data_IF_570247158258
#
_entry.id   IF_570247158258
#
_cell.length_a   1.000
_cell.length_b   1.000
_cell.length_c   1.000
_cell.angle_alpha   90.00
_cell.angle_beta   90.00
_cell.angle_gamma   90.00
#
_symmetry.space_group_name_H-M   'P 1'
#
loop_
_entity.id
_entity.type
_entity.pdbx_description
1 polymer ?
#
# COMPACT_ATOMS: atom_id res chain seq x y z
N UNK A 1 14.45 6.59 18.03
CA UNK A 1 12.71 6.10 17.41
C UNK A 1 13.43 5.31 16.82
N UNK A 2 12.79 3.54 16.31
CA UNK A 2 13.86 2.49 15.40
C UNK A 2 12.98 2.51 14.64
N UNK A 3 13.24 2.88 13.70
CA UNK A 3 12.33 2.52 12.03
C UNK A 3 11.88 1.76 11.99
N UNK A 4 10.54 1.87 11.25
CA UNK A 4 9.26 0.83 11.26
C UNK A 4 10.25 -0.08 9.67
N UNK A 5 9.67 -1.72 10.18
CA UNK A 5 10.94 -3.07 9.21
C UNK A 5 9.26 -3.41 8.57
N UNK A 6 10.00 -4.16 7.65
CA UNK A 6 9.38 -5.10 6.95
C UNK A 6 9.00 -6.65 8.15
N UNK A 7 7.88 -7.20 8.55
CA UNK A 7 7.40 -7.60 9.49
C UNK A 7 7.13 -7.27 10.63
N UNK A 8 7.34 -6.12 11.11
CA UNK A 8 6.93 -5.51 12.25
C UNK A 8 5.81 -5.09 12.17
N UNK A 9 4.93 -4.87 13.67
CA UNK A 9 3.45 -4.37 13.53
C UNK A 9 3.27 -3.40 13.40
N UNK A 10 2.30 -2.95 12.62
CA UNK A 10 2.02 -1.63 12.25
C UNK A 10 1.83 -0.73 13.79
N UNK A 11 1.65 0.06 14.25
CA UNK A 11 1.56 0.63 15.17
C UNK A 11 0.12 1.10 15.04
N UNK A 12 -0.63 0.97 16.36
CA UNK A 12 -2.23 1.66 16.49
C UNK A 12 -1.96 2.81 17.35
N UNK A 13 -2.65 3.77 16.08
CA UNK A 13 -3.03 4.81 16.66
C UNK A 13 -4.37 5.41 16.74
N UNK A 14 -4.99 6.59 17.14
CA UNK A 14 -5.88 7.19 17.05
C UNK A 14 -6.21 8.75 16.70
N UNK A 15 -6.65 8.90 16.07
CA UNK A 15 -6.33 10.38 14.91
C UNK A 15 -7.69 11.19 14.25
N UNK A 16 -7.84 12.00 14.60
CA UNK A 16 -8.91 12.94 13.72
C UNK A 16 -8.77 12.71 12.34
N UNK A 17 -10.12 12.55 11.38
CA UNK A 17 -9.96 12.50 9.84
C UNK A 17 -11.22 13.58 9.29
N UNK A 18 -11.27 13.36 7.48
CA UNK A 18 -12.53 14.08 7.32
C UNK A 18 -13.73 12.88 7.40
N UNK A 19 -13.45 11.87 8.01
CA UNK A 19 -14.40 11.02 8.21
C UNK A 19 -14.87 10.37 9.55
N UNK A 20 -14.67 11.77 10.45
CA UNK A 20 -14.38 11.45 11.49
C UNK A 20 -12.99 11.18 12.67
N UNK A 21 -12.98 10.68 13.86
CA UNK A 21 -11.74 10.09 14.39
C UNK A 21 -11.80 8.25 14.12
N UNK A 22 -10.50 8.12 13.73
CA UNK A 22 -9.66 6.96 13.43
C UNK A 22 -9.48 6.12 14.57
N UNK A 23 -9.86 5.28 14.80
CA UNK A 23 -8.70 3.78 15.91
C UNK A 23 -8.57 3.33 14.80
N UNK A 24 -6.85 3.24 14.04
CA UNK A 24 -6.43 2.76 13.21
C UNK A 24 -6.57 0.80 12.95
N UNK A 25 -6.37 0.20 14.19
CA UNK A 25 -6.37 -1.12 13.97
C UNK A 25 -8.08 -1.51 13.58
N UNK A 26 -9.01 -0.84 14.93
CA UNK A 26 -10.31 -1.15 14.14
C UNK A 26 -10.30 -1.06 12.91
N UNK A 27 -10.43 0.30 12.39
CA UNK A 27 -10.87 1.10 11.27
C UNK A 27 -10.43 -0.13 10.49
N UNK A 28 -9.37 -0.47 10.34
CA UNK A 28 -8.53 -1.43 9.34
C UNK A 28 -9.13 -2.62 9.26
N UNK A 29 -9.92 -2.97 10.84
CA UNK A 29 -10.08 -4.58 10.55
C UNK A 29 -9.30 -5.85 10.15
N UNK A 30 -10.03 -6.40 9.17
CA UNK A 30 -9.15 -7.70 8.59
C UNK A 30 -9.16 -7.60 7.49
N UNK A 31 -9.22 -6.18 6.43
CA UNK A 31 -8.64 -5.81 5.25
C UNK A 31 -7.11 -5.07 5.13
N UNK A 32 -6.64 -5.50 4.03
CA UNK A 32 -5.39 -4.67 3.75
C UNK A 32 -5.36 -3.49 3.51
N UNK A 33 -4.45 -3.21 4.48
CA UNK A 33 -4.12 -1.18 3.96
C UNK A 33 -3.12 -0.94 3.69
N UNK A 34 -3.36 0.72 2.85
CA UNK A 34 -2.50 1.25 2.10
C UNK A 34 -2.37 2.71 2.93
N UNK A 35 -1.80 2.90 3.58
CA UNK A 35 -1.60 3.85 4.66
C UNK A 35 -0.62 4.68 3.81
N UNK A 36 -0.51 5.92 3.43
CA UNK A 36 0.32 7.01 2.52
C UNK A 36 0.39 8.53 3.11
N UNK A 37 1.52 8.67 2.87
CA UNK A 37 1.66 10.45 3.43
C UNK A 37 1.70 11.04 2.15
N UNK A 38 1.25 12.74 2.74
CA UNK A 38 1.51 13.85 1.49
C UNK A 38 2.23 14.88 2.33
N UNK A 39 2.95 15.39 1.31
CA UNK A 39 3.53 16.61 2.28
C UNK A 39 2.66 17.62 2.54
N UNK A 40 1.50 18.05 2.13
CA UNK A 40 1.04 19.32 2.20
C UNK A 40 -0.41 19.17 1.18
N UNK A 41 -1.49 19.78 1.96
CA UNK A 41 -2.62 19.97 0.88
C UNK A 41 -2.58 20.83 -0.01
N UNK A 42 -2.93 21.29 -0.78
CA UNK A 42 -3.18 22.19 -2.74
C UNK A 42 -2.25 22.60 -2.78
N UNK A 43 -1.69 21.54 -2.95
CA UNK A 43 -0.08 21.55 -3.52
C UNK A 43 -0.49 20.36 -4.85
N UNK A 44 -0.07 20.97 -6.21
CA UNK A 44 -0.01 20.08 -7.15
C UNK A 44 0.49 18.46 -7.28
N UNK A 45 1.14 17.97 -6.64
CA UNK A 45 1.18 16.31 -7.00
C UNK A 45 0.71 15.67 -6.05
N UNK A 46 0.47 16.40 -4.35
CA UNK A 46 -0.64 16.14 -3.96
C UNK A 46 -2.23 15.58 -4.03
N UNK A 47 -2.76 16.82 -5.56
CA UNK A 47 -3.82 16.48 -5.95
C UNK A 47 -3.89 15.51 -6.58
N UNK A 48 -3.43 15.21 -7.79
CA UNK A 48 -3.12 14.19 -8.50
C UNK A 48 -2.74 12.98 -8.07
N UNK A 49 -1.83 12.55 -6.57
CA UNK A 49 -2.28 11.05 -6.17
C UNK A 49 -3.28 10.91 -5.55
N UNK A 50 -4.06 12.17 -4.64
CA UNK A 50 -5.32 11.96 -3.86
C UNK A 50 -6.15 11.90 -4.98
N UNK A 51 -6.47 12.24 -5.83
CA UNK A 51 -7.34 12.13 -7.15
C UNK A 51 -7.01 10.34 -7.65
N UNK A 52 -6.01 10.55 -8.13
CA UNK A 52 -5.49 9.08 -8.57
C UNK A 52 -6.43 7.70 -7.74
N UNK A 53 -5.65 8.49 -6.45
CA UNK A 53 -6.20 6.84 -4.73
C UNK A 53 -7.95 7.07 -5.28
N UNK A 54 -8.50 8.15 -5.52
CA UNK A 54 -10.10 8.12 -5.55
C UNK A 54 -10.51 7.37 -6.98
N UNK A 55 -9.85 7.76 -7.98
CA UNK A 55 -10.15 7.00 -9.32
C UNK A 55 -9.59 5.23 -9.20
N UNK A 56 -8.85 4.46 -8.19
CA UNK A 56 -8.85 3.48 -7.94
C UNK A 56 -9.42 3.01 -7.30
N UNK A 57 -10.58 3.27 -6.67
CA UNK A 57 -11.56 2.92 -5.44
C UNK A 57 -11.62 1.25 -6.06
N UNK A 58 -12.30 1.07 -7.30
CA UNK A 58 -13.15 -0.39 -7.70
C UNK A 58 -11.52 -0.97 -7.67
N UNK A 59 -10.64 -1.08 -7.65
CA UNK A 59 -9.10 -1.54 -7.90
C UNK A 59 -8.92 -1.97 -6.13
N UNK A 60 -8.54 -0.72 -5.20
CA UNK A 60 -8.50 -1.02 -3.97
C UNK A 60 -10.04 -2.11 -3.40
N UNK A 61 -11.01 -1.83 -3.79
CA UNK A 61 -11.79 -2.62 -3.41
C UNK A 61 -12.10 -4.20 -3.46
N UNK A 62 -11.20 -4.47 -5.42
CA UNK A 62 -11.65 -6.11 -5.72
C UNK A 62 -10.50 -6.51 -4.87
N UNK A 63 -9.43 -5.99 -4.35
CA UNK A 63 -8.05 -6.42 -3.60
C UNK A 63 -8.35 -6.83 -1.95
N UNK A 64 -9.75 -6.28 -1.03
CA UNK A 64 -10.08 -5.93 0.00
C UNK A 64 -8.99 -4.90 0.69
N UNK A 65 -8.43 -4.22 -0.31
CA UNK A 65 -7.51 -2.97 0.22
C UNK A 65 -8.46 -1.61 0.95
N UNK A 66 -8.50 -1.16 2.17
CA UNK A 66 -8.29 0.33 2.47
C UNK A 66 -7.36 1.04 2.39
N UNK A 67 -7.81 1.99 1.21
CA UNK A 67 -6.34 3.40 1.25
C UNK A 67 -6.65 3.86 2.31
N UNK A 68 -5.89 4.92 2.52
CA UNK A 68 -5.61 6.16 4.45
C UNK A 68 -4.82 6.99 3.63
N UNK A 69 -4.85 8.42 3.66
CA UNK A 69 -3.80 9.33 3.55
C UNK A 69 -3.69 10.00 4.45
N UNK A 70 -2.69 10.36 5.28
CA UNK A 70 -2.40 11.60 6.30
C UNK A 70 -1.35 12.47 5.79
N UNK A 71 -1.53 13.55 6.67
CA UNK A 71 -0.10 14.97 5.85
C UNK A 71 -0.56 15.82 7.73
N UNK A 72 0.24 16.74 7.80
CA UNK A 72 0.13 17.60 9.23
C UNK A 72 -0.67 18.57 8.85
N UNK A 73 -1.46 18.50 7.88
CA UNK A 73 -2.74 19.94 7.85
C UNK A 73 -3.79 19.21 8.58
N UNK A 74 -4.52 20.06 9.43
CA UNK A 74 -5.84 19.93 10.07
C UNK A 74 -7.18 19.17 8.99
N UNK A 75 -8.11 18.87 9.80
CA UNK A 75 -9.23 18.55 9.27
C UNK A 75 -10.03 19.29 8.39
N UNK A 76 -9.67 20.85 8.71
CA UNK A 76 -11.26 21.48 8.06
C UNK A 76 -10.26 21.48 6.93
N UNK A 77 -9.24 22.23 6.63
CA UNK A 77 -8.18 22.32 5.47
C UNK A 77 -8.52 20.90 4.42
N UNK A 78 -8.26 19.73 4.67
CA UNK A 78 -8.48 18.29 4.47
C UNK A 78 -9.76 18.55 3.51
N UNK A 79 -10.84 18.93 4.48
CA UNK A 79 -12.40 18.91 4.09
C UNK A 79 -12.75 19.74 2.62
N UNK A 80 -11.71 21.07 2.90
CA UNK A 80 -11.86 22.09 2.10
C UNK A 80 -11.21 21.43 0.10
N UNK A 81 -10.29 21.16 0.67
CA UNK A 81 -9.01 20.63 -0.65
C UNK A 81 -10.22 19.41 -1.13
N UNK A 82 -10.72 18.25 -0.47
CA UNK A 82 -11.35 17.77 -1.28
C UNK A 82 -12.21 17.81 -1.90
N UNK A 83 -12.85 19.11 -2.23
CA UNK A 83 -13.52 19.82 -3.89
C UNK A 83 -12.50 20.19 -4.85
N UNK A 84 -11.67 20.79 -4.10
CA UNK A 84 -10.62 21.13 -5.44
C UNK A 84 -9.99 19.58 -6.09
N UNK A 85 -9.45 18.58 -5.61
CA UNK A 85 -9.31 17.33 -5.88
C UNK A 85 -10.37 16.91 -6.94
N UNK A 86 -11.80 16.88 -6.43
CA UNK A 86 -12.49 16.24 -6.79
C UNK A 86 -12.96 16.69 -8.46
N UNK A 87 -12.86 18.22 -8.26
CA UNK A 87 -13.13 18.82 -9.49
C UNK A 87 -12.17 18.82 -10.21
N UNK A 88 -10.99 18.85 -9.89
CA UNK A 88 -9.69 19.33 -10.81
C UNK A 88 -8.91 17.52 -11.34
N UNK A 89 -9.63 16.31 -10.50
CA UNK A 89 -8.98 14.96 -11.03
C UNK A 89 -10.39 14.38 -11.79
N UNK A 90 -11.92 15.24 -11.68
CA UNK A 90 -12.97 14.11 -12.06
C UNK A 90 -12.92 13.14 -11.34
N UNK A 91 -13.04 12.92 -9.92
CA UNK A 91 -13.52 12.20 -9.36
C UNK A 91 -13.82 12.64 -7.93
N UNK A 92 -14.20 11.18 -7.04
CA UNK A 92 -14.40 11.56 -5.60
C UNK A 92 -14.22 10.76 -4.58
N UNK A 93 -13.38 11.46 -3.36
CA UNK A 93 -12.44 11.34 -2.73
C UNK A 93 -13.19 10.51 -1.69
N UNK A 94 -12.77 8.87 -1.77
CA UNK A 94 -13.93 8.23 -1.34
C UNK A 94 -13.10 7.00 -0.18
N UNK A 95 -12.15 7.92 0.69
CA UNK A 95 -11.17 7.57 1.80
C UNK A 95 -11.27 8.26 2.40
N UNK A 96 -10.53 8.13 3.99
CA UNK A 96 -9.89 9.01 4.35
C UNK A 96 -8.83 9.95 4.77
N UNK A 97 -9.02 11.23 4.82
CA UNK A 97 -7.25 11.41 5.06
C UNK A 97 -7.35 12.05 6.51
N UNK A 98 -6.52 11.40 7.26
CA UNK A 98 -5.84 11.86 8.76
C UNK A 98 -5.37 13.45 9.13
N UNK A 99 -5.67 14.17 9.79
CA UNK A 99 -5.15 15.22 10.09
C UNK A 99 -3.98 15.19 11.27
N UNK A 100 -3.16 14.59 10.99
CA UNK A 100 -1.88 15.04 12.12
C UNK A 100 -1.09 15.57 12.32
N UNK A 101 -2.12 16.93 12.61
CA UNK A 101 -1.12 18.41 13.36
C UNK A 101 -0.25 18.57 13.94
N UNK A 102 -0.27 17.37 15.24
CA UNK A 102 0.68 17.10 16.18
C UNK A 102 2.02 16.71 15.83
N UNK A 103 1.74 15.54 14.37
CA UNK A 103 3.04 14.77 13.87
C UNK A 103 3.09 13.81 14.72
N UNK A 104 1.76 13.23 15.56
CA UNK A 104 2.48 12.01 16.55
C UNK A 104 2.18 10.55 15.62
N UNK A 105 1.52 10.63 14.68
CA UNK A 105 1.36 9.78 13.78
C UNK A 105 2.74 9.57 12.72
N UNK A 106 2.68 10.88 12.32
CA UNK A 106 3.78 10.78 11.39
C UNK A 106 5.49 10.69 11.72
N UNK A 107 5.61 11.28 13.32
CA UNK A 107 6.59 10.48 13.75
C UNK A 107 6.55 9.15 14.34
N UNK A 108 5.44 8.35 14.47
CA UNK A 108 5.55 7.37 15.12
C UNK A 108 5.95 6.14 13.50
N UNK A 109 5.59 6.74 12.73
CA UNK A 109 5.64 6.06 11.36
C UNK A 109 7.12 5.93 10.49
N UNK A 110 7.43 7.25 11.48
CA UNK A 110 8.94 7.84 10.32
C UNK A 110 9.13 8.51 9.09
N UNK A 111 7.52 9.19 9.10
CA UNK A 111 7.39 9.74 8.03
C UNK A 111 8.19 11.16 7.31
N UNK A 112 8.33 11.84 8.61
CA UNK A 112 8.98 13.27 8.64
C UNK A 112 10.87 13.11 8.60
N UNK A 113 11.22 13.49 7.34
CA UNK A 113 12.92 13.28 6.94
C UNK A 113 13.23 14.62 7.32
N UNK A 114 13.76 15.20 8.65
CA UNK A 114 14.67 16.44 8.51
C UNK A 114 15.19 16.99 7.58
N UNK A 115 15.87 15.86 6.94
CA UNK A 115 17.17 16.48 6.08
C UNK A 115 16.69 16.91 4.53
N UNK A 116 15.25 16.44 4.61
CA UNK A 116 14.17 16.55 3.23
C UNK A 116 13.57 17.15 3.22
N UNK A 117 12.16 17.07 4.45
CA UNK A 117 11.32 18.03 4.88
C UNK A 117 11.35 17.96 6.08
N UNK A 118 11.48 19.17 6.34
CA UNK A 118 11.76 19.27 8.34
C UNK A 118 9.94 19.29 9.32
N UNK A 119 9.55 20.08 8.33
CA UNK A 119 8.04 20.08 9.56
C UNK A 119 7.06 18.94 8.76
N UNK A 120 7.33 18.28 7.60
CA UNK A 120 5.88 18.62 6.27
C UNK A 120 6.81 16.96 6.38
N UNK A 121 5.45 15.86 6.04
CA UNK A 121 5.88 14.06 5.42
C UNK A 121 6.43 14.23 4.79
N UNK A 122 7.52 13.16 4.32
CA UNK A 122 8.05 12.94 2.71
C UNK A 122 6.59 11.98 1.88
N UNK A 123 7.04 12.12 0.89
CA UNK A 123 5.66 10.60 0.40
C UNK A 123 5.99 9.16 1.03
N UNK A 124 5.24 8.79 2.03
CA UNK A 124 5.76 7.12 2.30
C UNK A 124 4.65 6.31 2.19
N UNK A 125 4.90 5.48 1.99
CA UNK A 125 3.93 4.49 1.39
C UNK A 125 4.12 3.03 2.26
N UNK A 126 2.84 2.69 3.44
CA UNK A 126 3.26 1.33 4.24
C UNK A 126 1.91 0.57 3.25
N UNK A 127 2.50 -0.64 2.96
CA UNK A 127 1.58 -1.95 2.89
C UNK A 127 1.55 -2.76 4.02
N UNK A 128 0.26 -2.80 4.33
CA UNK A 128 -0.18 -3.13 5.94
C UNK A 128 -1.03 -4.45 5.91
N UNK A 129 -0.70 -5.65 5.99
CA UNK A 129 -1.68 -6.98 5.94
C UNK A 129 -2.96 -7.06 7.04
N UNK A 130 -4.04 -7.81 6.97
CA UNK A 130 -4.80 -7.86 7.80
C UNK A 130 -4.65 -8.14 9.03
N UNK A 131 -3.22 -8.53 9.20
CA UNK A 131 -2.89 -8.84 10.69
C UNK A 131 -2.12 -7.93 11.09
N UNK A 132 -1.92 -6.80 10.68
CA UNK A 132 -1.90 -5.63 10.91
C UNK A 132 -0.01 -5.62 10.69
N UNK A 133 0.57 -6.28 9.98
CA UNK A 133 1.93 -6.14 9.20
C UNK A 133 2.24 -5.53 8.40
N UNK A 134 3.56 -4.87 8.85
CA UNK A 134 4.11 -4.28 7.79
C UNK A 134 4.93 -5.21 6.67
N UNK A 135 4.02 -5.10 5.44
CA UNK A 135 4.47 -6.02 4.16
C UNK A 135 5.40 -5.20 3.48
N UNK A 136 5.38 -4.34 2.96
CA UNK A 136 5.95 -3.04 2.05
C UNK A 136 5.89 -2.00 2.44
N UNK A 137 7.31 -0.99 2.20
CA UNK A 137 7.00 0.47 2.19
C UNK A 137 7.57 0.94 1.46
N UNK A 138 7.43 2.38 0.81
CA UNK A 138 7.87 3.01 -0.21
C UNK A 138 8.29 4.35 0.46
N UNK A 139 9.22 5.27 0.20
CA UNK A 139 9.43 6.13 0.18
C UNK A 139 9.90 7.08 -0.89
N UNK A 140 8.94 8.22 -1.16
CA UNK A 140 9.69 9.18 -2.60
C UNK A 140 9.57 10.53 -1.87
N UNK A 141 11.10 11.51 -2.19
CA UNK A 141 10.83 12.89 -2.12
C UNK A 141 9.66 13.73 -2.78
N UNK A 142 9.29 14.58 -1.67
CA UNK A 142 8.35 15.53 -2.76
C UNK A 142 7.85 16.23 -4.01
N UNK A 143 9.41 16.07 -4.67
CA UNK A 143 9.09 16.15 -6.10
C UNK A 143 8.70 15.35 -7.04
N UNK A 144 8.46 14.38 -6.85
CA UNK A 144 8.48 12.73 -7.07
C UNK A 144 7.21 12.48 -6.71
N UNK A 145 6.01 12.06 -7.55
CA UNK A 145 4.71 11.80 -7.39
C UNK A 145 4.72 9.53 -7.60
N UNK A 146 4.07 9.67 -6.99
CA UNK A 146 3.89 7.82 -6.68
C UNK A 146 3.27 7.09 -7.96
N UNK A 147 4.32 6.04 -7.93
CA UNK A 147 2.81 4.88 -9.10
C UNK A 147 2.36 4.04 -8.62
N UNK A 148 0.53 4.19 -8.60
CA UNK A 148 -0.08 3.72 -8.34
C UNK A 148 -0.66 2.19 -8.54
N UNK A 149 0.11 2.34 -10.05
CA UNK A 149 0.13 1.07 -10.39
C UNK A 149 1.20 -0.08 -10.18
N UNK A 150 2.17 0.12 -9.31
CA UNK A 150 3.16 -0.29 -8.58
C UNK A 150 3.11 -0.85 -7.28
N UNK A 151 2.23 0.40 -6.73
CA UNK A 151 1.27 -0.44 -5.31
C UNK A 151 0.44 -1.62 -5.75
N UNK A 152 -0.60 -1.07 -6.68
CA UNK A 152 -1.63 -2.62 -6.92
C UNK A 152 -0.59 -3.50 -7.30
N UNK A 153 0.11 -3.62 -8.03
CA UNK A 153 0.90 -5.18 -8.44
C UNK A 153 1.71 -5.62 -7.29
N UNK A 154 2.05 -4.65 -6.48
CA UNK A 154 2.70 -5.54 -5.14
C UNK A 154 1.56 -5.92 -4.24
N UNK A 155 0.57 -5.38 -4.22
CA UNK A 155 -0.47 -5.82 -3.58
C UNK A 155 -0.91 -7.16 -4.11
N UNK A 156 -1.02 -7.45 -5.12
CA UNK A 156 -1.13 -9.17 -6.01
C UNK A 156 -0.50 -9.91 -5.75
N UNK A 157 1.33 -9.19 -5.86
CA UNK A 157 2.15 -10.19 -5.57
C UNK A 157 2.54 -10.69 -4.44
N UNK A 158 1.96 -9.92 -3.55
CA UNK A 158 2.14 -10.57 -1.90
C UNK A 158 0.76 -11.22 -1.44
N UNK A 159 -0.68 -10.81 -1.60
CA UNK A 159 -1.75 -11.51 -1.92
C UNK A 159 -1.55 -13.07 -2.32
N UNK A 160 -0.74 -13.02 -3.63
CA UNK A 160 -0.52 -14.40 -4.72
C UNK A 160 0.27 -15.03 -3.63
N UNK A 161 1.70 -14.79 -3.48
CA UNK A 161 2.75 -15.38 -2.64
C UNK A 161 2.04 -15.46 -1.60
N UNK A 162 1.24 -15.44 -0.25
CA UNK A 162 1.02 -15.68 0.91
C UNK A 162 -0.46 -16.55 0.72
N UNK A 163 -1.22 -17.07 -0.71
CA UNK A 163 -1.97 -17.88 -0.77
C UNK A 163 -1.27 -19.37 -1.74
N UNK A 164 -0.15 -18.83 -2.20
CA UNK A 164 0.36 -20.26 -2.81
C UNK A 164 2.28 -20.07 -2.63
N UNK A 165 2.37 -21.26 -3.04
CA UNK A 165 4.07 -21.64 -2.91
C UNK A 165 4.83 -21.42 -4.03
N UNK A 166 4.55 -19.73 -4.39
CA UNK A 166 5.47 -19.46 -5.59
C UNK A 166 6.38 -17.63 -5.05
N UNK A 167 6.45 -17.09 -5.73
CA UNK A 167 7.40 -16.23 -6.04
C UNK A 167 7.33 -15.09 -6.66
N UNK A 168 6.96 -14.05 -7.52
CA UNK A 168 6.94 -13.13 -8.63
C UNK A 168 8.22 -12.96 -8.97
N UNK A 169 8.51 -13.47 -10.43
CA UNK A 169 9.64 -12.68 -10.83
C UNK A 169 9.93 -11.47 -10.94
N UNK A 170 11.23 -10.48 -11.39
CA UNK A 170 11.16 -9.35 -12.05
C UNK A 170 10.22 -8.78 -12.82
N UNK A 171 9.51 -7.38 -12.25
CA UNK A 171 8.48 -7.14 -13.56
C UNK A 171 7.43 -7.69 -13.44
N UNK A 172 7.13 -8.40 -12.93
CA UNK A 172 6.16 -9.68 -12.73
C UNK A 172 4.64 -8.39 -13.04
N UNK A 173 3.79 -9.06 -13.71
CA UNK A 173 2.64 -8.41 -13.41
C UNK A 173 1.21 -9.60 -13.75
N UNK A 174 0.21 -9.37 -13.02
CA UNK A 174 -0.85 -9.86 -12.73
C UNK A 174 -1.10 -10.56 -14.15
N UNK A 175 -1.42 -12.21 -13.58
CA UNK A 175 -1.67 -12.87 -14.85
C UNK A 175 -0.20 -13.94 -15.37
N UNK A 176 1.03 -12.99 -15.30
CA UNK A 176 2.36 -13.58 -16.17
C UNK A 176 2.75 -14.60 -14.54
N UNK A 177 3.55 -15.87 -15.60
CA UNK A 177 4.25 -16.88 -15.16
C UNK A 177 4.92 -16.61 -13.73
N UNK A 178 4.84 -17.20 -13.00
CA UNK A 178 5.57 -17.38 -11.61
C UNK A 178 6.84 -18.38 -11.07
N UNK A 179 7.50 -17.90 -10.16
CA UNK A 179 8.67 -18.97 -9.62
C UNK A 179 8.02 -19.72 -8.92
N UNK A 180 8.09 -21.20 -8.55
CA UNK A 180 7.70 -21.94 -7.51
C UNK A 180 9.10 -21.83 -6.34
N UNK A 181 8.23 -21.61 -5.19
CA UNK A 181 9.73 -21.66 -3.88
C UNK A 181 10.33 -22.72 -4.16
N UNK A 182 12.04 -22.79 -4.21
CA UNK A 182 12.94 -23.85 -3.90
C UNK A 182 12.66 -24.86 -2.69
N UNK A 183 11.94 -24.74 -1.97
CA UNK A 183 11.57 -25.15 -0.88
C UNK A 183 10.67 -26.65 -1.44
N UNK A 184 9.44 -26.26 -2.30
CA UNK A 184 8.46 -27.38 -2.33
C UNK A 184 9.12 -28.25 -3.37
N UNK A 185 9.32 -29.46 -3.57
CA UNK A 185 10.30 -30.56 -3.84
C UNK A 185 9.03 -31.67 -4.35
N UNK A 186 8.21 -31.65 -3.17
CA UNK A 186 7.40 -33.25 -3.36
C UNK A 186 6.84 -33.02 -4.36
N UNK A 187 7.03 -34.00 -5.51
CA UNK A 187 6.19 -34.37 -6.45
C UNK A 187 4.99 -34.62 -6.36
N UNK A 188 3.97 -34.91 -5.26
CA UNK A 188 2.47 -35.41 -5.23
C UNK A 188 2.28 -33.79 -4.84
N UNK A 189 2.78 -33.14 -4.32
CA UNK A 189 2.46 -31.84 -3.92
C UNK A 189 2.74 -30.64 -5.17
N UNK A 190 3.88 -30.98 -6.08
CA UNK A 190 3.82 -30.22 -7.09
C UNK A 190 3.02 -30.44 -7.94
N UNK A 191 2.12 -31.92 -8.05
CA UNK A 191 0.91 -31.87 -9.08
C UNK A 191 -0.30 -31.27 -8.81
N UNK A 192 -0.24 -31.72 -7.27
CA UNK A 192 -1.50 -31.12 -7.08
C UNK A 192 -1.36 -29.63 -6.82
N UNK A 193 -0.48 -28.43 -6.79
CA UNK A 193 -0.72 -27.13 -6.59
C UNK A 193 -0.37 -26.76 -7.99
N UNK A 194 0.34 -26.99 -8.79
CA UNK A 194 0.44 -26.75 -10.48
C UNK A 194 0.12 -27.53 -11.41
N UNK A 195 -1.45 -27.85 -11.92
CA UNK A 195 -2.57 -28.97 -12.13
C UNK A 195 -1.59 -28.60 -13.56
N UNK A 196 -1.38 -27.29 -13.83
CA UNK A 196 -0.96 -27.01 -15.25
C UNK A 196 0.23 -27.04 -15.69
N UNK A 197 1.43 -27.68 -15.27
CA UNK A 197 2.72 -27.99 -14.64
C UNK A 197 3.88 -26.80 -14.82
N UNK A 198 4.66 -27.16 -14.44
CA UNK A 198 5.98 -26.37 -14.75
C UNK A 198 6.75 -26.08 -15.81
N UNK A 199 7.76 -25.47 -15.56
CA UNK A 199 9.07 -25.52 -16.97
C UNK A 199 10.17 -25.74 -16.24
N UNK A 200 11.04 -26.31 -15.69
CA UNK A 200 12.12 -26.20 -14.83
C UNK A 200 13.46 -25.41 -15.63
N UNK A 201 13.68 -24.43 -16.34
CA UNK A 201 14.75 -23.23 -16.50
C UNK A 201 16.23 -23.93 -15.98
N UNK A 202 15.85 -24.60 -14.60
CA UNK A 202 17.16 -24.83 -13.37
C UNK A 202 16.64 -25.86 -12.34
N UNK A 203 17.33 -26.54 -11.91
CA UNK A 203 16.94 -26.92 -10.37
C UNK A 203 16.40 -25.92 -9.88
N UNK A 204 16.69 -25.11 -9.79
CA UNK A 204 16.06 -24.17 -8.59
C UNK A 204 15.23 -22.98 -9.24
N UNK A 205 15.06 -22.63 -10.55
CA UNK A 205 14.10 -21.53 -11.74
C UNK A 205 13.19 -22.49 -11.93
N UNK A 206 11.97 -22.49 -11.39
CA UNK A 206 10.99 -23.35 -11.94
C UNK A 206 9.79 -22.49 -12.23
N UNK A 207 9.44 -22.32 -13.35
CA UNK A 207 8.17 -21.22 -14.02
C UNK A 207 7.33 -22.08 -14.04
N UNK A 208 5.84 -21.81 -13.69
CA UNK A 208 4.80 -22.34 -13.84
C UNK A 208 3.38 -20.90 -13.93
N UNK A 209 2.69 -20.97 -14.65
CA UNK A 209 1.56 -20.50 -15.01
C UNK A 209 1.03 -19.65 -13.80
N UNK A 210 0.35 -18.65 -13.52
CA UNK A 210 -0.22 -18.37 -12.46
C UNK A 210 -1.05 -18.81 -12.02
N UNK A 211 -0.98 -18.95 -10.73
CA UNK A 211 -1.98 -19.99 -10.06
C UNK A 211 -3.38 -19.09 -10.07
N UNK A 212 -4.69 -19.37 -10.31
CA UNK A 212 -5.95 -19.07 -10.12
C UNK A 212 -6.03 -18.58 -8.41
N UNK A 213 -6.59 -17.35 -7.81
CA UNK A 213 -6.93 -17.43 -6.17
C UNK A 213 -8.55 -17.94 -6.45
#
# INVERSE_FOLDING_TARGET
MTTLRLGDTAPDFTQDSTEGTIHFHEWAGNSWVVLFSHPADFTPVCTTELGKTAALAGEFARRGVKPIAISVDPVDQHKEWIGDINDTQNTTVNFPIIADADRSVATLYDMIHPKALATQTVRSVFIIDPKKVIRTTFTYPASTGRNFDEILRVIDSLQLTDSHKVATPANWKYGDEVVIVPSLQDPAELAQRFPKGFNAVRPYLRMTPQPNN
#
